data_IF_797548140474
#
_entry.id   IF_797548140474
#
_cell.length_a   1.000
_cell.length_b   1.000
_cell.length_c   1.000
_cell.angle_alpha   90.00
_cell.angle_beta   90.00
_cell.angle_gamma   90.00
#
_symmetry.space_group_name_H-M   'P 1'
#
loop_
_entity.id
_entity.type
_entity.pdbx_description
1 polymer ?
#
# COMPACT_ATOMS: atom_id res chain seq x y z
N UNK A 1 -24.64 -24.57 -10.32
CA UNK A 1 -23.04 -24.48 -9.78
C UNK A 1 -23.19 -24.12 -8.30
N UNK A 2 -22.32 -24.52 -7.13
CA UNK A 2 -22.63 -24.36 -6.28
C UNK A 2 -21.29 -22.45 -5.83
N UNK A 3 -21.55 -21.65 -5.23
CA UNK A 3 -20.90 -21.03 -5.51
C UNK A 3 -19.31 -21.36 -4.68
N UNK A 4 -18.09 -20.43 -4.86
CA UNK A 4 -17.31 -20.47 -4.39
C UNK A 4 -17.03 -19.97 -2.98
N UNK A 5 -16.37 -21.03 -2.58
CA UNK A 5 -16.01 -20.84 -0.99
C UNK A 5 -15.10 -20.22 -0.05
N UNK A 6 -14.84 -18.98 0.10
CA UNK A 6 -13.37 -18.75 0.45
C UNK A 6 -13.13 -18.07 1.65
N UNK A 7 -12.26 -18.64 2.58
CA UNK A 7 -12.09 -18.06 3.96
C UNK A 7 -10.71 -17.43 3.90
N UNK A 8 -10.62 -16.29 4.24
CA UNK A 8 -9.97 -14.84 4.48
C UNK A 8 -9.19 -14.68 5.77
N UNK A 9 -8.26 -14.87 6.24
CA UNK A 9 -7.41 -14.53 7.43
C UNK A 9 -6.38 -13.71 7.05
N UNK A 10 -6.84 -12.56 8.05
CA UNK A 10 -5.74 -11.31 7.91
C UNK A 10 -6.06 -10.79 9.34
N UNK A 11 -4.43 -9.75 9.25
CA UNK A 11 -4.51 -9.45 10.71
C UNK A 11 -4.75 -7.61 10.29
N UNK A 12 -4.56 -7.76 8.99
CA UNK A 12 -4.69 -6.10 8.31
C UNK A 12 -6.15 -5.70 7.68
N UNK A 13 -6.89 -5.12 8.42
CA UNK A 13 -8.13 -4.30 8.34
C UNK A 13 -8.70 -3.78 8.89
N UNK A 14 -9.09 -2.95 8.44
CA UNK A 14 -9.88 -1.43 9.42
C UNK A 14 -10.40 -2.00 10.04
N UNK A 15 -10.45 -1.49 11.59
CA UNK A 15 -9.89 -0.16 11.84
C UNK A 15 -8.32 0.56 11.97
N UNK A 16 -7.65 -0.57 11.58
CA UNK A 16 -5.89 -0.48 11.11
C UNK A 16 -6.33 0.46 10.11
N UNK A 17 -5.11 1.19 9.98
CA UNK A 17 -5.13 2.31 8.77
C UNK A 17 -3.74 1.81 8.18
N UNK A 18 -4.05 2.26 6.84
CA UNK A 18 -2.41 1.61 5.82
C UNK A 18 -3.39 0.92 4.65
N UNK A 19 -2.03 0.46 3.76
CA UNK A 19 -2.49 0.40 2.40
C UNK A 19 -2.92 -0.89 2.08
N UNK A 20 -2.03 -2.20 3.50
CA UNK A 20 -2.43 -3.99 3.59
C UNK A 20 -3.67 -3.53 4.14
N UNK A 21 -4.32 -3.20 5.20
CA UNK A 21 -5.86 -2.76 5.89
C UNK A 21 -6.53 -2.65 4.29
N UNK A 22 -6.23 -1.56 3.52
CA UNK A 22 -7.90 -1.30 2.70
C UNK A 22 -7.25 -2.26 1.86
N UNK A 23 -6.22 -2.87 0.98
CA UNK A 23 -6.12 -4.21 0.18
C UNK A 23 -6.30 -5.04 0.64
N UNK A 24 -6.57 -5.70 1.91
CA UNK A 24 -7.29 -6.95 2.57
C UNK A 24 -9.00 -6.51 2.71
N UNK A 25 -9.05 -5.49 2.72
CA UNK A 25 -10.46 -4.95 2.68
C UNK A 25 -11.43 -4.99 1.17
N UNK A 26 -10.42 -4.94 0.37
CA UNK A 26 -10.80 -4.91 -0.82
C UNK A 26 -10.40 -6.07 -1.72
N UNK A 27 -9.81 -7.11 -1.14
CA UNK A 27 -9.51 -8.63 -1.59
C UNK A 27 -10.96 -9.13 -1.11
N UNK A 28 -11.35 -8.70 0.11
CA UNK A 28 -12.56 -9.30 0.64
C UNK A 28 -13.93 -9.06 0.03
N UNK A 29 -14.13 -7.70 -0.41
CA UNK A 29 -15.07 -6.77 -1.02
C UNK A 29 -15.39 -7.45 -2.29
N UNK A 30 -14.23 -7.52 -3.27
CA UNK A 30 -14.00 -7.67 -4.87
C UNK A 30 -14.33 -9.44 -4.75
N UNK A 31 -13.77 -9.90 -3.67
CA UNK A 31 -14.32 -11.39 -3.98
C UNK A 31 -15.68 -12.15 -3.47
N UNK A 32 -16.11 -10.82 -2.52
CA UNK A 32 -17.41 -11.53 -2.05
C UNK A 32 -18.42 -11.11 -3.36
N UNK A 33 -18.43 -10.55 -4.39
CA UNK A 33 -18.98 -10.20 -5.54
C UNK A 33 -19.59 -11.50 -6.52
N UNK A 34 -18.48 -12.71 -6.11
CA UNK A 34 -18.31 -14.06 -7.29
C UNK A 34 -18.45 -15.18 -6.39
N UNK A 35 -17.87 -15.52 -4.91
CA UNK A 35 -17.65 -16.19 -3.88
C UNK A 35 -18.61 -15.65 -2.27
N UNK A 36 -19.17 -17.21 -1.86
CA UNK A 36 -19.33 -16.61 -0.52
C UNK A 36 -17.75 -16.93 0.29
N UNK A 37 -17.54 -15.15 0.94
CA UNK A 37 -16.39 -15.07 1.99
C UNK A 37 -16.97 -15.24 3.55
N UNK A 38 -15.67 -15.72 3.89
CA UNK A 38 -16.10 -15.82 5.10
C UNK A 38 -14.32 -15.41 5.67
N UNK A 39 -14.60 -14.47 6.80
CA UNK A 39 -12.95 -13.82 6.81
C UNK A 39 -12.60 -13.95 8.60
N UNK A 40 -11.74 -13.96 8.78
CA UNK A 40 -10.98 -14.20 10.45
C UNK A 40 -10.47 -12.79 10.49
N UNK A 41 -11.14 -11.61 11.02
CA UNK A 41 -9.71 -10.47 11.70
C UNK A 41 -9.78 -9.74 13.03
N UNK A 42 -9.14 -8.88 12.72
CA UNK A 42 -8.96 -8.49 13.93
C UNK A 42 -10.52 -7.99 14.52
N UNK A 43 -10.18 -7.78 16.21
CA UNK A 43 -11.73 -6.86 16.59
C UNK A 43 -11.47 -5.41 16.12
N UNK A 44 -12.95 -5.40 15.78
CA UNK A 44 -13.52 -3.77 15.50
C UNK A 44 -13.53 -3.89 13.85
N UNK A 45 -13.40 -5.30 13.00
CA UNK A 45 -13.22 -5.28 11.60
C UNK A 45 -14.60 -5.69 11.37
N UNK A 46 -15.31 -6.48 12.42
CA UNK A 46 -16.91 -6.43 11.81
C UNK A 46 -17.66 -5.04 11.28
N UNK A 47 -17.59 -4.21 12.11
CA UNK A 47 -18.45 -3.10 11.95
C UNK A 47 -18.33 -2.09 9.96
N UNK A 48 -16.63 -2.57 9.96
CA UNK A 48 -16.30 -2.14 8.85
C UNK A 48 -15.68 -2.80 7.46
N UNK A 49 -16.14 -4.08 7.67
CA UNK A 49 -16.24 -4.96 6.81
C UNK A 49 -17.35 -5.13 5.64
N UNK A 50 -17.05 -5.65 4.20
CA UNK A 50 -18.14 -5.04 3.23
C UNK A 50 -19.26 -6.17 3.42
N UNK A 51 -20.21 -5.64 3.06
CA UNK A 51 -21.97 -5.95 4.08
C UNK A 51 -21.89 -7.65 3.37
N UNK A 52 -21.46 -8.07 2.54
CA UNK A 52 -21.85 -9.81 2.18
C UNK A 52 -20.46 -10.23 2.78
N UNK A 53 -19.14 -10.03 3.67
CA UNK A 53 -18.76 -10.80 3.87
C UNK A 53 -18.85 -10.86 5.49
N UNK A 54 -19.21 -12.28 6.13
CA UNK A 54 -18.68 -12.79 7.75
C UNK A 54 -17.58 -12.56 8.08
N UNK A 55 -17.51 -11.65 9.35
CA UNK A 55 -16.26 -11.89 9.47
C UNK A 55 -16.27 -12.43 11.00
N UNK A 56 -15.30 -12.91 11.60
CA UNK A 56 -14.85 -13.83 13.22
C UNK A 56 -13.79 -12.80 13.80
N UNK A 57 -14.10 -12.25 14.76
CA UNK A 57 -13.38 -11.10 15.42
C UNK A 57 -12.33 -12.46 15.82
N UNK A 58 -10.84 -11.71 15.87
CA UNK A 58 -10.04 -12.34 17.16
C UNK A 58 -9.02 -11.14 17.59
N UNK A 59 -8.58 -11.49 18.96
CA UNK A 59 -7.95 -10.43 19.53
C UNK A 59 -6.69 -10.03 19.11
N UNK A 60 -6.64 -9.14 18.44
CA UNK A 60 -5.37 -7.95 18.19
C UNK A 60 -4.13 -8.09 18.59
N UNK A 61 -4.26 -8.00 19.74
CA UNK A 61 -3.14 -7.84 20.83
C UNK A 61 -3.12 -8.87 22.13
N UNK A 62 -1.92 -9.32 22.40
CA UNK A 62 -0.55 -9.48 22.07
C UNK A 62 -0.48 -10.33 20.51
N UNK A 63 0.65 -9.85 20.06
CA UNK A 63 0.75 -10.54 18.78
C UNK A 63 0.61 -12.49 18.46
N UNK A 64 1.46 -12.96 19.38
CA UNK A 64 1.07 -14.37 19.36
C UNK A 64 0.02 -15.00 20.23
N UNK A 65 -1.03 -13.81 21.09
CA UNK A 65 -2.51 -14.38 20.87
C UNK A 65 -3.06 -14.46 19.41
N UNK A 66 -2.91 -13.48 19.08
CA UNK A 66 -3.59 -12.94 18.15
C UNK A 66 -3.18 -14.08 16.55
N UNK A 67 -1.96 -14.65 16.62
CA UNK A 67 -1.50 -15.74 15.86
C UNK A 67 -2.46 -17.32 16.54
N UNK A 68 -2.22 -17.29 17.66
CA UNK A 68 -3.09 -18.86 17.86
C UNK A 68 -4.13 -18.59 17.50
N UNK A 69 -5.29 -17.69 18.33
CA UNK A 69 -6.80 -17.25 18.03
C UNK A 69 -7.38 -17.13 16.80
N UNK A 70 -6.37 -16.87 15.52
CA UNK A 70 -6.43 -17.11 14.34
C UNK A 70 -6.57 -18.10 13.64
N UNK A 71 -5.43 -18.41 14.01
CA UNK A 71 -5.16 -20.44 13.56
C UNK A 71 -6.40 -20.98 13.75
N UNK A 72 -6.53 -21.02 14.93
CA UNK A 72 -7.40 -22.04 15.86
C UNK A 72 -8.84 -21.54 15.36
N UNK A 73 -9.53 -20.04 15.42
CA UNK A 73 -10.24 -20.30 14.49
C UNK A 73 -10.58 -20.34 13.33
N UNK A 74 -9.56 -19.88 12.25
CA UNK A 74 -9.42 -21.02 10.91
C UNK A 74 -9.41 -22.01 11.00
N UNK A 75 -9.14 -22.92 11.31
CA UNK A 75 -9.45 -24.70 11.78
C UNK A 75 -10.47 -24.93 11.87
N UNK A 76 -11.18 -24.72 13.02
CA UNK A 76 -13.07 -24.52 13.37
C UNK A 76 -13.92 -23.87 12.14
N UNK A 77 -13.75 -22.77 12.01
CA UNK A 77 -13.99 -21.95 10.78
C UNK A 77 -14.28 -23.28 9.25
N UNK A 78 -13.01 -23.55 8.91
CA UNK A 78 -12.86 -24.46 8.01
C UNK A 78 -13.67 -25.81 7.71
N UNK A 79 -13.24 -25.95 8.98
CA UNK A 79 -14.44 -27.38 9.18
C UNK A 79 -15.71 -26.98 9.07
N UNK A 80 -16.50 -26.27 9.26
CA UNK A 80 -17.82 -25.59 9.29
C UNK A 80 -18.35 -25.68 7.95
N UNK A 81 -17.21 -24.39 7.37
CA UNK A 81 -18.04 -23.60 6.24
C UNK A 81 -17.36 -24.63 5.04
N UNK A 82 -16.34 -25.53 4.99
CA UNK A 82 -16.05 -26.40 4.40
C UNK A 82 -14.99 -25.46 2.90
N UNK A 83 -14.52 -24.63 3.12
CA UNK A 83 -13.91 -23.57 2.12
C UNK A 83 -13.49 -24.21 0.44
N UNK A 84 -13.22 -23.76 -0.29
CA UNK A 84 -12.53 -24.49 -1.46
C UNK A 84 -11.48 -24.04 -1.40
N UNK A 85 -10.97 -22.60 -1.46
CA UNK A 85 -10.31 -21.71 -0.65
C UNK A 85 -9.93 -21.12 0.68
N UNK A 86 -8.67 -21.57 1.01
CA UNK A 86 -8.12 -20.51 2.26
C UNK A 86 -7.30 -19.74 1.78
N UNK A 87 -7.49 -18.43 2.19
CA UNK A 87 -6.60 -17.18 1.55
C UNK A 87 -5.68 -16.52 2.93
N UNK A 88 -4.74 -16.47 2.64
CA UNK A 88 -4.09 -15.76 3.85
C UNK A 88 -3.73 -14.17 3.52
N UNK A 89 -3.94 -13.06 3.86
CA UNK A 89 -4.18 -11.51 3.40
C UNK A 89 -2.93 -11.18 3.97
N UNK A 90 -1.43 -12.06 4.84
CA UNK A 90 -0.50 -11.74 4.32
C UNK A 90 0.80 -12.99 4.89
N UNK A 91 1.58 -12.71 4.94
CA UNK A 91 2.52 -13.70 4.95
C UNK A 91 2.23 -14.11 6.87
N UNK A 92 1.88 -13.17 7.51
CA UNK A 92 1.90 -13.21 9.07
C UNK A 92 0.70 -14.29 8.89
N UNK A 93 -0.11 -14.49 8.82
CA UNK A 93 -1.56 -15.47 8.28
C UNK A 93 -1.36 -17.04 7.59
N UNK A 94 -0.45 -16.71 7.52
CA UNK A 94 0.22 -18.21 6.10
C UNK A 94 0.54 -19.81 7.09
N UNK A 95 0.72 -19.42 8.20
CA UNK A 95 0.99 -20.84 8.48
C UNK A 95 -0.82 -21.13 9.38
N UNK A 96 -1.65 -20.37 9.36
CA UNK A 96 -3.23 -20.16 9.54
C UNK A 96 -3.64 -20.87 8.75
N UNK A 97 -3.52 -19.89 7.68
CA UNK A 97 -4.38 -20.56 6.89
C UNK A 97 -4.00 -22.07 5.85
N UNK A 98 -2.39 -22.72 5.91
CA UNK A 98 -2.10 -23.62 5.24
C UNK A 98 -2.28 -24.93 6.44
N UNK A 99 -2.49 -24.85 7.74
CA UNK A 99 -3.76 -25.58 8.87
C UNK A 99 -4.76 -25.79 8.75
N UNK A 100 -5.72 -24.85 8.44
CA UNK A 100 -6.85 -24.63 8.10
C UNK A 100 -7.41 -25.06 7.06
N UNK A 101 -6.40 -25.47 6.05
CA UNK A 101 -6.69 -26.01 4.32
C UNK A 101 -6.64 -26.97 4.45
N UNK A 102 -5.65 -27.64 5.07
CA UNK A 102 -4.86 -28.91 5.42
C UNK A 102 -6.08 -29.96 6.13
N UNK A 103 -6.84 -29.12 7.32
CA UNK A 103 -8.09 -29.55 8.17
C UNK A 103 -8.99 -29.82 7.55
N UNK A 104 -9.50 -29.47 6.12
CA UNK A 104 -10.26 -29.52 5.63
C UNK A 104 -10.50 -30.16 4.03
N UNK A 105 -9.02 -30.13 3.83
CA UNK A 105 -8.75 -30.28 1.90
C UNK A 105 -9.27 -29.46 0.98
N UNK A 106 -8.97 -27.86 1.77
CA UNK A 106 -8.67 -26.66 0.57
C UNK A 106 -7.84 -26.70 0.14
N UNK A 107 -7.75 -25.91 -1.26
CA UNK A 107 -6.35 -25.30 -1.67
C UNK A 107 -5.84 -24.24 -0.16
N UNK A 108 -5.38 -23.96 -0.70
CA UNK A 108 -4.03 -22.23 0.35
C UNK A 108 -3.34 -21.77 -0.53
N UNK A 109 -3.57 -20.48 -0.20
CA UNK A 109 -3.21 -19.21 -1.28
C UNK A 109 -2.78 -18.42 -0.19
N UNK A 110 -1.96 -17.53 -0.14
CA UNK A 110 -0.88 -16.69 0.53
C UNK A 110 -0.77 -15.27 -0.71
N UNK A 111 -1.57 -14.05 -0.05
CA UNK A 111 -0.85 -12.71 -0.93
C UNK A 111 -0.03 -11.95 -0.05
N UNK A 112 1.28 -12.07 -0.20
CA UNK A 112 2.40 -11.18 0.10
C UNK A 112 2.66 -9.67 -0.31
N UNK A 113 3.29 -9.36 0.04
CA UNK A 113 3.47 -7.33 0.52
C UNK A 113 4.96 -7.16 0.12
N UNK A 114 6.05 -7.78 0.36
CA UNK A 114 7.49 -7.92 0.00
C UNK A 114 7.53 -8.02 1.44
N UNK A 115 7.79 -7.41 2.37
CA UNK A 115 8.04 -7.17 3.98
C UNK A 115 8.14 -8.73 4.16
N UNK A 116 7.14 -9.71 4.23
CA UNK A 116 6.77 -10.71 4.34
C UNK A 116 7.63 -11.96 3.71
N UNK A 117 8.20 -11.87 3.12
CA UNK A 117 8.98 -12.53 2.27
C UNK A 117 10.58 -11.99 2.50
N UNK A 118 11.30 -10.72 3.19
CA UNK A 118 12.34 -10.34 3.18
C UNK A 118 12.71 -10.12 4.84
N UNK A 119 11.36 -10.49 5.87
CA UNK A 119 12.24 -10.87 7.35
C UNK A 119 12.79 -11.83 7.63
N UNK A 120 13.92 -11.63 8.26
CA UNK A 120 15.19 -12.25 8.47
C UNK A 120 15.16 -12.96 10.16
N UNK A 121 14.01 -13.05 10.93
CA UNK A 121 13.85 -13.45 12.39
C UNK A 121 14.09 -14.78 12.19
N UNK A 122 14.83 -15.39 12.99
CA UNK A 122 14.78 -16.84 13.17
C UNK A 122 13.94 -17.61 13.36
N UNK A 123 12.64 -17.83 14.18
CA UNK A 123 11.65 -18.13 14.41
C UNK A 123 10.41 -17.83 13.15
N UNK A 124 10.65 -16.68 12.36
CA UNK A 124 9.57 -16.28 11.70
C UNK A 124 10.62 -17.10 10.27
N UNK A 125 11.41 -17.31 10.38
CA UNK A 125 12.34 -18.63 8.75
C UNK A 125 12.06 -19.27 8.83
N UNK A 126 11.48 -20.34 10.41
CA UNK A 126 11.66 -21.46 10.80
C UNK A 126 10.20 -21.91 10.62
N UNK A 127 9.30 -21.30 10.79
CA UNK A 127 7.68 -21.42 10.79
C UNK A 127 6.69 -20.59 9.35
N UNK A 128 7.07 -19.85 9.68
CA UNK A 128 6.27 -18.69 8.20
C UNK A 128 7.10 -18.76 6.86
N UNK A 129 7.86 -19.22 6.68
CA UNK A 129 8.62 -19.57 5.75
C UNK A 129 8.50 -20.50 4.85
N UNK A 130 8.52 -21.11 5.65
CA UNK A 130 8.32 -22.87 5.08
C UNK A 130 6.56 -23.01 5.04
N UNK A 131 5.97 -22.81 5.84
CA UNK A 131 3.94 -22.61 5.41
C UNK A 131 4.04 -22.03 3.86
N UNK A 132 4.77 -20.20 3.76
CA UNK A 132 4.65 -20.00 2.52
C UNK A 132 5.00 -20.54 1.24
N UNK A 133 6.10 -21.72 1.27
CA UNK A 133 6.54 -22.16 0.52
C UNK A 133 5.88 -23.45 0.11
N UNK A 134 4.80 -23.78 1.09
CA UNK A 134 3.88 -25.08 1.40
C UNK A 134 2.55 -24.90 0.50
N UNK A 135 2.15 -24.08 0.49
CA UNK A 135 0.82 -22.68 -0.35
C UNK A 135 0.55 -23.53 -1.51
N UNK A 136 -0.27 -23.74 -1.80
CA UNK A 136 -0.97 -23.93 -3.43
C UNK A 136 -0.61 -22.84 -4.62
N UNK A 137 -1.22 -21.71 -3.64
CA UNK A 137 -0.54 -20.54 -4.74
C UNK A 137 -0.19 -19.28 -3.82
N UNK A 138 0.92 -18.69 -4.35
CA UNK A 138 1.39 -17.35 -3.45
C UNK A 138 1.50 -16.16 -4.74
N UNK A 139 0.31 -15.71 -4.16
CA UNK A 139 0.13 -14.29 -5.19
C UNK A 139 1.23 -13.15 -4.25
N UNK A 140 2.43 -12.25 -5.27
CA UNK A 140 2.90 -11.31 -4.99
C UNK A 140 2.30 -9.60 -5.85
N UNK A 141 1.98 -8.94 -4.80
CA UNK A 141 1.90 -7.74 -5.32
C UNK A 141 2.67 -6.97 -5.91
N UNK A 142 4.17 -7.36 -6.49
CA UNK A 142 5.20 -6.63 -7.48
C UNK A 142 5.98 -7.45 -7.91
N UNK A 143 6.79 -7.36 -9.01
CA UNK A 143 7.76 -7.65 -9.50
C UNK A 143 9.46 -7.98 -8.87
N UNK A 144 9.60 -7.32 -7.60
CA UNK A 144 10.21 -6.93 -6.99
C UNK A 144 10.04 -8.03 -5.18
N UNK A 145 8.73 -8.08 -4.93
CA UNK A 145 7.83 -9.45 -4.34
C UNK A 145 8.28 -10.31 -4.69
N UNK A 146 7.83 -10.49 -6.08
CA UNK A 146 8.06 -11.99 -6.76
C UNK A 146 9.73 -12.44 -6.59
N UNK A 147 10.36 -11.39 -6.72
CA UNK A 147 11.63 -11.87 -6.76
C UNK A 147 12.38 -12.79 -5.35
N UNK A 148 11.63 -11.38 -4.39
CA UNK A 148 11.80 -11.77 -3.03
C UNK A 148 11.47 -13.08 -2.95
N UNK A 149 10.06 -13.76 -3.35
CA UNK A 149 9.45 -15.18 -2.82
C UNK A 149 10.08 -16.38 -3.41
N UNK A 150 10.89 -15.89 -4.91
CA UNK A 150 11.69 -16.66 -5.53
C UNK A 150 12.97 -17.36 -4.74
N UNK A 151 13.54 -15.96 -4.10
CA UNK A 151 14.63 -16.20 -3.02
C UNK A 151 13.96 -17.06 -1.87
N UNK A 152 13.40 -16.72 -1.27
CA UNK A 152 12.85 -17.53 -0.45
C UNK A 152 12.39 -19.11 -0.85
N UNK A 153 12.33 -19.67 -2.02
CA UNK A 153 12.54 -20.79 -2.55
C UNK A 153 11.07 -21.26 -2.73
N UNK A 154 10.00 -20.23 -3.24
CA UNK A 154 8.65 -20.52 -3.17
C UNK A 154 9.16 -20.85 -5.02
N UNK A 155 8.34 -21.89 -5.51
CA UNK A 155 8.27 -22.52 -7.54
C UNK A 155 7.67 -21.36 -7.89
N UNK A 156 8.96 -21.22 -9.06
CA UNK A 156 8.34 -20.01 -9.85
C UNK A 156 6.38 -19.93 -10.52
N UNK A 157 6.16 -21.72 -10.73
CA UNK A 157 4.96 -21.91 -11.64
C UNK A 157 3.53 -21.53 -10.14
N UNK A 158 3.83 -21.58 -8.98
CA UNK A 158 2.99 -21.05 -8.02
C UNK A 158 3.02 -19.50 -7.77
N UNK A 159 3.95 -18.52 -8.09
CA UNK A 159 3.85 -17.52 -8.03
C UNK A 159 2.78 -16.59 -9.34
N UNK A 160 1.93 -15.98 -8.77
CA UNK A 160 1.41 -15.22 -9.71
C UNK A 160 1.39 -13.12 -9.03
N UNK A 161 1.68 -12.78 -9.92
CA UNK A 161 2.06 -11.26 -9.85
C UNK A 161 0.43 -10.68 -9.69
N UNK A 162 -0.08 -10.09 -9.04
CA UNK A 162 -1.35 -9.31 -8.82
C UNK A 162 -1.00 -8.14 -7.74
N UNK A 163 -0.99 -6.74 -8.63
CA UNK A 163 -1.06 -5.40 -8.09
C UNK A 163 -1.92 -5.00 -7.42
N UNK A 164 -1.80 -4.62 -6.42
CA UNK A 164 -3.38 -3.39 -5.46
C UNK A 164 -3.96 -2.70 -6.47
N UNK A 165 -5.41 -2.69 -5.91
CA UNK A 165 -6.09 -1.54 -7.09
C UNK A 165 -6.17 -0.14 -6.52
N UNK A 166 -6.67 0.54 -7.23
CA UNK A 166 -7.26 1.97 -6.94
C UNK A 166 -8.42 2.49 -7.42
N UNK A 167 -8.85 3.14 -6.14
CA UNK A 167 -9.92 3.63 -6.77
C UNK A 167 -10.04 4.96 -7.70
N UNK A 168 -11.05 4.38 -8.91
CA UNK A 168 -11.09 5.28 -10.06
C UNK A 168 -12.05 6.70 -9.81
N UNK A 169 -11.24 8.18 -9.94
CA UNK A 169 -11.98 8.95 -9.55
C UNK A 169 -13.32 9.02 -10.60
N UNK A 170 -14.73 9.25 -10.21
CA UNK A 170 -15.94 9.33 -11.20
C UNK A 170 -15.80 11.01 -12.04
N UNK A 171 -15.43 11.78 -11.17
CA UNK A 171 -14.80 13.36 -12.18
C UNK A 171 -13.80 14.14 -11.32
N UNK A 172 -13.60 14.86 -11.98
CA UNK A 172 -12.55 15.69 -11.31
C UNK A 172 -12.95 16.34 -10.15
N UNK A 173 -12.08 17.09 -9.28
CA UNK A 173 -13.13 17.87 -8.40
C UNK A 173 -13.03 19.48 -8.67
N UNK A 174 -14.32 20.03 -8.37
CA UNK A 174 -14.76 21.35 -8.92
C UNK A 174 -13.55 22.34 -8.20
N UNK A 175 -13.68 23.49 -9.37
CA UNK A 175 -12.81 25.10 -8.71
C UNK A 175 -12.92 25.30 -7.77
N UNK A 176 -14.27 25.03 -6.73
CA UNK A 176 -14.31 25.72 -5.61
C UNK A 176 -13.91 24.44 -4.18
N UNK A 177 -14.23 23.54 -4.86
CA UNK A 177 -13.89 22.85 -3.51
C UNK A 177 -12.10 22.50 -3.67
N UNK A 178 -11.06 22.86 -4.86
CA UNK A 178 -9.85 22.62 -4.74
C UNK A 178 -9.57 24.18 -4.14
N UNK A 179 -10.26 25.27 -4.22
CA UNK A 179 -10.16 26.53 -3.82
C UNK A 179 -10.31 26.50 -2.21
N UNK A 180 -11.13 26.03 -1.44
CA UNK A 180 -11.98 25.66 -0.49
C UNK A 180 -10.78 24.56 0.30
N UNK A 181 -10.18 23.50 -0.28
CA UNK A 181 -9.28 22.87 0.20
C UNK A 181 -7.29 23.61 0.46
N UNK A 182 -7.52 24.12 -0.37
CA UNK A 182 -6.19 25.25 -0.58
C UNK A 182 -6.13 26.12 0.60
N UNK A 183 -7.18 26.96 1.23
CA UNK A 183 -7.71 28.00 2.04
C UNK A 183 -7.77 27.07 3.25
N UNK A 184 -8.75 26.02 3.56
CA UNK A 184 -7.97 25.42 4.72
C UNK A 184 -7.00 24.71 4.96
N UNK A 185 -5.93 24.64 4.45
CA UNK A 185 -4.73 24.27 4.57
C UNK A 185 -3.90 25.22 4.46
N UNK A 186 -3.85 27.01 4.25
CA UNK A 186 -3.46 27.86 4.21
C UNK A 186 -2.07 27.62 3.34
N UNK A 187 -2.64 26.68 1.94
CA UNK A 187 -1.85 26.58 0.68
C UNK A 187 -1.43 27.62 -0.26
N UNK A 188 -2.46 29.03 -0.12
CA UNK A 188 -2.49 29.71 -1.19
C UNK A 188 -2.34 29.58 -2.17
N UNK A 189 -1.63 30.36 -3.44
CA UNK A 189 -1.38 30.13 -4.68
C UNK A 189 0.38 29.61 -4.77
N UNK A 190 0.44 29.14 -3.79
CA UNK A 190 1.91 27.80 -3.71
C UNK A 190 1.77 26.60 -4.70
N UNK A 191 2.61 26.80 -5.40
CA UNK A 191 3.31 25.69 -5.92
C UNK A 191 3.36 24.00 -5.14
N UNK A 192 2.12 23.17 -5.25
CA UNK A 192 1.97 22.33 -4.12
C UNK A 192 2.94 20.79 -4.99
N UNK A 193 3.99 20.74 -3.72
CA UNK A 193 4.62 19.10 -4.00
C UNK A 193 3.78 18.36 -3.00
N UNK A 194 3.48 17.15 -3.12
CA UNK A 194 2.29 16.24 -2.35
C UNK A 194 3.16 15.30 -2.19
N UNK A 195 3.57 15.13 -0.73
CA UNK A 195 3.53 13.38 -0.11
C UNK A 195 2.07 12.79 0.45
N UNK A 196 2.35 11.78 0.33
CA UNK A 196 1.20 10.98 0.77
C UNK A 196 1.75 9.71 1.20
N UNK A 197 1.61 9.23 2.84
CA UNK A 197 1.98 8.10 3.61
C UNK A 197 2.42 8.58 4.86
N UNK A 198 2.21 7.22 5.88
CA UNK A 198 2.55 7.24 7.13
C UNK A 198 4.30 7.64 6.82
N UNK A 199 4.51 8.12 8.00
CA UNK A 199 5.53 9.16 8.09
C UNK A 199 6.82 8.10 8.70
N UNK A 200 7.22 7.34 7.64
CA UNK A 200 8.31 6.19 8.27
C UNK A 200 9.62 6.32 7.83
N UNK A 201 10.45 5.66 7.96
CA UNK A 201 12.18 6.09 7.86
C UNK A 201 12.26 5.44 5.85
N UNK A 202 11.73 4.19 5.70
CA UNK A 202 11.63 3.80 4.03
C UNK A 202 10.80 4.55 3.68
N UNK A 203 9.68 5.59 4.08
CA UNK A 203 9.46 6.65 3.15
C UNK A 203 10.18 8.46 3.10
N UNK A 204 11.01 7.99 3.81
CA UNK A 204 12.35 9.06 3.28
C UNK A 204 11.44 10.63 3.24
N UNK A 205 11.32 10.97 3.82
CA UNK A 205 10.76 12.15 3.89
C UNK A 205 11.73 13.32 4.68
N UNK A 206 12.00 13.07 5.35
CA UNK A 206 12.83 13.75 6.28
C UNK A 206 14.45 13.75 5.43
N UNK A 207 14.58 12.90 4.95
CA UNK A 207 16.25 12.83 3.81
C UNK A 207 15.77 13.50 2.56
N UNK A 208 14.46 13.80 2.38
CA UNK A 208 14.28 14.25 1.07
C UNK A 208 14.13 15.68 1.19
N UNK A 209 13.55 16.42 2.93
CA UNK A 209 13.94 17.51 3.25
C UNK A 209 15.40 17.88 3.20
N UNK A 210 16.02 17.17 3.61
CA UNK A 210 17.32 17.94 4.25
C UNK A 210 18.52 17.95 2.51
N UNK A 211 18.01 16.77 1.65
CA UNK A 211 19.10 16.83 0.70
C UNK A 211 18.38 17.15 -0.89
N UNK A 212 17.16 17.19 -0.95
CA UNK A 212 16.40 17.71 -2.37
C UNK A 212 15.87 18.39 -2.23
N UNK A 213 15.16 18.91 -1.02
CA UNK A 213 13.64 20.04 -1.08
C UNK A 213 14.65 21.70 -1.35
N UNK A 214 15.95 21.78 -0.50
CA UNK A 214 16.32 23.14 -0.76
C UNK A 214 16.71 23.67 -1.90
N UNK A 215 17.28 22.49 -2.72
CA UNK A 215 17.58 23.37 -4.58
C UNK A 215 15.97 23.32 -5.29
N UNK A 216 15.11 22.47 -4.92
CA UNK A 216 14.02 22.88 -5.41
C UNK A 216 13.25 24.24 -4.96
N UNK A 217 13.36 24.25 -3.91
CA UNK A 217 12.96 26.22 -3.16
C UNK A 217 13.62 26.64 -4.01
N UNK A 218 14.96 26.40 -3.76
CA UNK A 218 15.78 28.17 -4.43
C UNK A 218 16.08 28.13 -5.92
N UNK A 219 15.12 26.95 -6.63
CA UNK A 219 14.75 27.33 -8.31
C UNK A 219 13.79 27.53 -8.35
N UNK A 220 12.22 27.42 -7.36
CA UNK A 220 11.25 28.00 -7.33
C UNK A 220 10.44 28.24 -5.84
N UNK A 221 10.61 29.54 -5.08
CA UNK A 221 10.24 30.01 -4.23
C UNK A 221 9.10 29.98 -4.00
N UNK A 222 8.02 29.83 -4.61
CA UNK A 222 6.34 30.09 -3.89
C UNK A 222 6.12 28.50 -3.93
N UNK A 223 7.02 27.39 -3.99
CA UNK A 223 6.43 25.95 -3.90
C UNK A 223 6.70 25.60 -2.19
N UNK A 224 5.88 24.76 -1.83
CA UNK A 224 5.51 24.10 -0.53
C UNK A 224 5.47 22.22 -0.70
N UNK A 225 5.73 22.01 0.15
CA UNK A 225 5.89 20.62 0.51
C UNK A 225 4.63 20.53 1.28
N UNK A 226 3.52 19.86 0.80
CA UNK A 226 2.11 19.50 1.34
C UNK A 226 2.44 18.06 1.86
N UNK A 227 2.05 17.58 2.82
CA UNK A 227 2.36 16.31 3.56
C UNK A 227 0.65 15.79 4.47
N UNK A 228 0.51 14.43 3.72
CA UNK A 228 -0.68 13.72 4.22
C UNK A 228 0.04 12.44 4.89
N UNK A 229 -0.26 12.76 5.73
CA UNK A 229 -0.62 11.27 7.08
C UNK A 229 0.65 12.00 8.56
N UNK A 230 0.80 10.92 9.26
CA UNK A 230 1.50 11.14 10.61
C UNK A 230 2.04 9.83 10.80
N UNK A 231 3.09 9.71 11.71
CA UNK A 231 3.82 8.46 12.30
C UNK A 231 2.54 7.48 12.49
N UNK A 232 3.48 6.04 12.27
CA UNK A 232 2.21 5.06 12.67
C UNK A 232 2.46 4.62 14.46
N UNK A 233 1.13 4.79 14.68
CA UNK A 233 1.08 4.46 16.35
C UNK A 233 0.92 2.70 16.92
N UNK A 234 1.09 2.04 15.49
CA UNK A 234 0.82 0.54 15.37
C UNK A 234 2.04 -0.15 14.72
N UNK A 235 2.83 0.35 14.30
CA UNK A 235 3.73 -0.49 13.27
C UNK A 235 4.31 -1.59 14.40
N UNK A 236 4.50 -2.87 13.61
CA UNK A 236 5.47 -3.69 14.57
C UNK A 236 7.20 -4.13 13.82
N UNK A 237 7.22 -3.23 12.69
CA UNK A 237 8.50 -3.30 12.10
C UNK A 237 9.52 -1.86 11.66
N UNK A 238 8.53 -0.94 11.20
CA UNK A 238 8.49 0.53 10.18
C UNK A 238 9.08 1.18 11.45
N UNK A 239 10.47 1.87 10.96
CA UNK A 239 11.28 2.94 12.04
C UNK A 239 10.41 4.04 11.39
N UNK A 240 10.06 4.56 12.12
CA UNK A 240 9.05 6.25 12.68
C UNK A 240 9.92 7.14 12.32
N UNK A 241 9.63 8.21 11.28
CA UNK A 241 9.84 10.12 11.64
C UNK A 241 8.80 10.53 12.21
N UNK A 242 9.00 11.52 12.81
CA UNK A 242 8.03 12.40 13.27
C UNK A 242 7.89 13.29 12.64
N UNK A 243 6.70 14.23 12.65
CA UNK A 243 6.15 15.23 12.13
C UNK A 243 8.05 16.70 12.56
N UNK A 244 7.79 16.80 13.97
CA UNK A 244 9.17 17.37 14.60
C UNK A 244 10.51 17.25 13.82
N UNK A 245 10.66 15.92 13.52
CA UNK A 245 12.23 15.69 13.16
C UNK A 245 12.32 16.18 11.74
N UNK A 246 11.10 15.77 10.81
CA UNK A 246 10.85 16.50 9.73
C UNK A 246 11.16 18.05 9.49
N UNK A 247 10.21 18.69 10.33
CA UNK A 247 10.48 20.22 10.67
C UNK A 247 11.62 20.50 11.34
N UNK A 248 12.11 20.11 11.72
CA UNK A 248 13.73 20.48 12.64
C UNK A 248 14.61 20.20 11.18
N UNK A 249 14.73 19.00 10.36
CA UNK A 249 15.22 18.97 8.87
C UNK A 249 15.43 20.25 8.08
N UNK A 250 14.10 20.80 7.47
CA UNK A 250 13.78 21.76 7.51
C UNK A 250 14.40 23.43 8.10
N UNK A 251 14.14 23.55 9.22
CA UNK A 251 14.61 25.01 9.57
C UNK A 251 15.88 24.86 9.87
N UNK A 252 16.77 23.38 10.21
CA UNK A 252 18.26 23.22 9.78
C UNK A 252 18.59 23.90 8.53
N UNK A 253 17.88 23.82 7.46
CA UNK A 253 18.14 23.87 5.92
C UNK A 253 17.55 25.28 5.57
N UNK A 254 17.17 26.29 6.44
CA UNK A 254 16.45 27.50 6.12
C UNK A 254 15.05 27.53 5.32
N UNK A 255 14.16 26.37 5.23
CA UNK A 255 13.31 26.01 4.56
C UNK A 255 11.94 25.51 5.45
N UNK A 256 11.87 25.94 6.62
CA UNK A 256 10.97 25.08 7.65
C UNK A 256 9.39 25.97 6.92
N UNK A 257 9.64 27.24 7.07
CA UNK A 257 8.44 27.90 6.34
C UNK A 257 7.66 27.38 4.71
N UNK A 258 8.09 26.11 3.93
CA UNK A 258 7.96 25.79 3.01
C UNK A 258 7.31 24.60 3.21
N UNK A 259 6.99 23.89 4.83
CA UNK A 259 6.66 22.71 4.66
C UNK A 259 4.97 22.81 5.36
N UNK A 260 3.75 22.17 5.41
CA UNK A 260 2.50 22.18 5.29
C UNK A 260 2.25 20.35 5.68
N UNK A 261 2.35 20.28 6.82
CA UNK A 261 1.69 19.48 7.62
C UNK A 261 0.01 19.53 7.36
N UNK A 262 -1.10 18.78 7.01
CA UNK A 262 -1.95 18.40 6.42
C UNK A 262 -2.50 17.01 7.48
N UNK A 263 -1.98 16.18 8.28
CA UNK A 263 -2.63 15.26 9.24
C UNK A 263 -2.91 14.23 8.26
N UNK A 264 -3.62 13.31 8.91
CA UNK A 264 -4.47 12.18 8.30
C UNK A 264 -5.65 12.72 7.74
N UNK A 265 -5.63 12.45 6.78
CA UNK A 265 -6.99 13.07 5.52
C UNK A 265 -7.81 11.39 5.22
N UNK A 266 -9.06 11.42 6.04
CA UNK A 266 -9.63 10.12 5.83
C UNK A 266 -10.69 10.55 4.87
N UNK A 267 -10.94 11.58 4.81
CA UNK A 267 -11.96 11.80 3.72
C UNK A 267 -11.55 11.92 1.93
N UNK A 268 -12.17 10.87 1.33
CA UNK A 268 -12.04 10.81 0.18
C UNK A 268 -11.55 11.90 -0.77
N UNK A 269 -12.54 12.59 -0.72
CA UNK A 269 -13.14 13.86 -1.64
C UNK A 269 -12.12 15.13 -0.91
N UNK A 270 -11.45 14.99 0.11
CA UNK A 270 -10.66 16.32 0.37
C UNK A 270 -8.48 15.01 0.09
N UNK A 271 -8.99 14.25 -0.17
CA UNK A 271 -7.91 13.01 -0.16
C UNK A 271 -7.18 14.08 -1.95
N UNK A 272 -8.87 13.58 -2.46
CA UNK A 272 -9.00 14.02 -4.21
C UNK A 272 -8.31 15.25 -4.43
N UNK A 273 -8.73 16.08 -3.55
CA UNK A 273 -8.35 17.30 -3.42
C UNK A 273 -7.00 17.66 -3.21
N UNK A 274 -6.54 17.08 -2.39
CA UNK A 274 -5.22 17.01 -2.05
C UNK A 274 -4.23 16.44 -3.21
N UNK A 275 -4.65 15.57 -3.84
CA UNK A 275 -3.82 14.88 -4.95
C UNK A 275 -4.33 16.32 -6.53
N UNK A 276 -5.34 16.24 -6.81
CA UNK A 276 -5.93 17.56 -8.10
C UNK A 276 -5.32 18.78 -8.13
N UNK A 277 -4.67 19.24 -6.43
CA UNK A 277 -4.31 20.71 -6.29
C UNK A 277 -2.96 20.78 -6.45
N UNK A 278 -1.90 20.02 -6.55
CA UNK A 278 -0.47 18.93 -6.25
C UNK A 278 0.23 19.24 -7.81
N UNK A 279 1.15 19.76 -7.85
CA UNK A 279 2.27 20.31 -9.57
C UNK A 279 2.42 18.75 -9.61
N UNK A 280 3.12 18.11 -8.77
CA UNK A 280 4.16 16.61 -8.50
C UNK A 280 3.90 16.18 -7.08
N UNK A 281 3.69 14.62 -7.19
CA UNK A 281 3.73 13.65 -6.37
C UNK A 281 4.73 13.28 -6.07
N UNK A 282 5.72 13.71 -4.84
CA UNK A 282 6.72 12.97 -4.82
C UNK A 282 7.10 11.97 -3.48
N UNK A 283 7.74 11.05 -4.09
CA UNK A 283 7.82 9.55 -3.40
C UNK A 283 9.43 9.51 -3.55
N UNK A 284 9.92 10.05 -2.20
CA UNK A 284 11.26 9.55 -2.48
C UNK A 284 11.53 7.87 -1.46
N UNK A 285 10.98 7.25 -1.54
CA UNK A 285 11.26 5.51 -0.95
C UNK A 285 12.63 5.62 -0.71
N UNK A 286 13.43 5.08 0.41
CA UNK A 286 14.07 4.77 0.90
C UNK A 286 14.36 3.69 0.04
N UNK A 287 15.44 3.07 -0.25
CA UNK A 287 15.84 1.42 0.00
C UNK A 287 16.43 0.89 1.30
N UNK A 288 15.37 0.22 1.88
CA UNK A 288 16.21 -0.49 2.91
C UNK A 288 15.71 -2.02 2.93
N UNK A 289 17.25 -3.05 3.29
CA UNK A 289 17.25 -3.82 3.44
C UNK A 289 16.06 -4.93 3.92
N UNK A 290 15.88 -4.09 5.33
CA UNK A 290 14.53 -5.08 6.18
C UNK A 290 13.08 -4.69 6.25
N UNK A 291 12.94 -3.33 5.36
CA UNK A 291 11.72 -2.87 5.36
C UNK A 291 11.99 -2.37 3.74
N UNK A 292 11.20 -3.27 2.74
CA UNK A 292 11.09 -3.17 0.88
C UNK A 292 9.67 -2.04 1.20
N UNK A 293 9.38 -1.66 0.18
CA UNK A 293 8.39 -0.72 -0.45
C UNK A 293 7.56 -2.16 -1.09
N UNK A 294 6.74 -2.50 -0.98
CA UNK A 294 6.33 -3.78 -1.29
C UNK A 294 4.91 -2.76 -2.90
N UNK A 295 4.93 -2.11 -2.91
CA UNK A 295 4.34 -2.00 -4.32
C UNK A 295 4.04 0.10 -4.26
N UNK A 296 3.71 1.12 -3.59
CA UNK A 296 3.63 2.37 -3.46
C UNK A 296 2.08 2.95 -3.85
N UNK A 297 1.17 2.87 -3.21
CA UNK A 297 -0.73 2.52 -3.85
C UNK A 297 -0.65 3.81 -4.22
N UNK A 298 0.46 4.71 -3.43
CA UNK A 298 -0.06 6.17 -3.48
C UNK A 298 0.37 6.79 -4.67
N UNK A 299 1.18 6.08 -5.19
CA UNK A 299 2.13 6.65 -7.17
C UNK A 299 0.64 6.53 -7.63
N UNK A 300 -0.01 4.93 -7.53
CA UNK A 300 -1.20 4.75 -8.53
C UNK A 300 -2.79 5.75 -8.38
N UNK A 301 -2.22 6.26 -7.14
CA UNK A 301 -3.62 6.84 -6.58
C UNK A 301 -3.55 8.39 -7.09
N UNK A 302 -2.12 8.91 -7.22
CA UNK A 302 -1.46 9.85 -7.89
C UNK A 302 -2.19 10.24 -9.62
N UNK A 303 -1.89 9.04 -10.05
CA UNK A 303 -1.95 8.74 -11.73
C UNK A 303 -3.55 8.90 -11.75
N UNK A 304 -4.34 8.32 -10.49
CA UNK A 304 -5.82 8.09 -10.92
C UNK A 304 -6.32 9.29 -11.17
N UNK A 305 -5.50 10.55 -10.31
CA UNK A 305 -5.89 11.92 -10.14
C UNK A 305 -5.57 12.53 -11.10
N UNK A 306 -4.32 11.89 -12.02
CA UNK A 306 -3.50 12.73 -13.11
C UNK A 306 -2.23 13.61 -12.79
N UNK A 307 -2.18 12.76 -11.60
CA UNK A 307 -0.84 13.79 -10.93
C UNK A 307 0.29 13.09 -11.07
N UNK A 308 1.61 13.46 -11.60
CA UNK A 308 2.54 12.56 -12.12
C UNK A 308 3.40 12.20 -10.73
N UNK A 309 4.29 11.53 -10.64
CA UNK A 309 5.22 11.28 -9.88
C UNK A 309 6.47 10.87 -10.10
N UNK A 310 7.12 11.77 -8.98
CA UNK A 310 8.92 11.70 -9.13
C UNK A 310 9.18 10.90 -8.03
N UNK A 311 9.76 9.83 -8.00
CA UNK A 311 10.18 9.00 -7.24
C UNK A 311 11.54 7.99 -7.14
N UNK A 312 12.45 7.58 -6.24
CA UNK A 312 13.46 6.83 -6.47
C UNK A 312 12.69 5.42 -6.82
N UNK A 313 13.80 4.80 -7.52
CA UNK A 313 13.28 3.21 -8.46
C UNK A 313 13.90 1.96 -7.27
N UNK A 314 13.15 2.26 -6.35
CA UNK A 314 12.95 1.11 -5.38
C UNK A 314 11.98 -0.05 -5.20
N UNK A 315 11.68 -1.05 -4.54
CA UNK A 315 10.69 -1.73 -4.28
C UNK A 315 10.16 -1.97 -5.20
N UNK A 316 8.50 -2.01 -5.18
CA UNK A 316 7.13 -1.81 -5.65
C UNK A 316 7.12 -0.80 -6.61
N UNK A 317 7.99 0.40 -6.04
CA UNK A 317 7.91 1.45 -7.00
C UNK A 317 7.75 1.45 -8.23
N UNK A 318 8.84 0.86 -8.72
CA UNK A 318 8.90 0.68 -10.16
C UNK A 318 7.79 -0.09 -11.12
N UNK A 319 7.09 -0.94 -10.68
CA UNK A 319 5.53 -1.37 -11.00
C UNK A 319 4.57 -0.54 -10.70
N UNK A 320 4.47 0.64 -9.53
CA UNK A 320 3.28 1.40 -9.21
C UNK A 320 3.85 2.97 -10.14
N UNK A 321 5.10 3.23 -10.78
CA UNK A 321 5.15 4.40 -11.71
C UNK A 321 5.62 3.74 -12.98
N UNK A 322 5.05 4.60 -14.31
CA UNK A 322 5.43 4.27 -15.55
C UNK A 322 6.29 5.52 -16.53
N UNK A 323 7.67 5.48 -16.65
CA UNK A 323 8.46 6.41 -17.03
C UNK A 323 7.71 7.09 -17.91
N UNK A 324 7.70 8.33 -18.06
CA UNK A 324 7.38 9.33 -18.89
C UNK A 324 5.80 9.50 -19.40
N UNK A 325 5.69 8.38 -18.27
CA UNK A 325 3.91 8.04 -18.89
C UNK A 325 3.22 8.72 -17.60
N UNK A 326 3.20 8.00 -16.32
CA UNK A 326 2.80 8.45 -14.95
C UNK A 326 3.55 9.13 -13.81
N UNK A 327 4.91 9.50 -14.37
CA UNK A 327 5.55 10.18 -13.45
C UNK A 327 7.22 9.57 -13.93
N UNK A 328 8.21 9.89 -12.95
CA UNK A 328 9.71 9.73 -13.74
C UNK A 328 10.49 8.75 -12.07
N UNK A 329 11.24 8.03 -12.34
CA UNK A 329 11.85 7.05 -11.77
C UNK A 329 13.15 7.57 -11.38
N UNK A 330 14.02 7.90 -10.51
CA UNK A 330 15.27 8.31 -9.99
C UNK A 330 16.07 7.37 -9.69
N UNK A 331 17.35 7.13 -9.71
CA UNK A 331 18.04 6.15 -9.54
C UNK A 331 18.43 6.53 -7.75
N UNK A 332 18.20 5.08 -6.83
CA UNK A 332 18.29 5.29 -5.25
C UNK A 332 19.20 6.10 -4.80
N UNK A 333 18.51 6.42 -3.56
CA UNK A 333 19.67 7.79 -2.97
C UNK A 333 20.40 8.92 -3.56
N UNK A 334 19.94 9.07 -5.32
CA UNK A 334 20.54 10.27 -5.65
C UNK A 334 19.73 11.59 -5.68
N UNK A 335 19.96 12.38 -4.33
CA UNK A 335 18.96 12.90 -4.37
C UNK A 335 19.21 14.09 -5.28
N UNK A 336 20.41 14.60 -5.69
CA UNK A 336 20.19 15.81 -6.69
C UNK A 336 19.61 15.50 -7.87
N UNK A 337 19.92 14.40 -8.30
CA UNK A 337 19.05 13.78 -9.54
C UNK A 337 17.40 14.19 -9.29
N UNK A 338 17.35 13.80 -8.21
CA UNK A 338 15.73 14.03 -7.72
C UNK A 338 15.08 15.16 -7.52
N UNK A 339 15.62 16.12 -7.25
CA UNK A 339 15.40 17.79 -7.17
C UNK A 339 15.44 18.00 -8.23
N UNK A 340 16.32 17.74 -9.41
CA UNK A 340 16.24 17.96 -10.66
C UNK A 340 14.99 17.45 -11.75
N UNK A 341 14.85 16.22 -11.49
CA UNK A 341 13.09 15.96 -11.68
C UNK A 341 12.55 16.23 -11.42
N UNK A 342 12.02 16.91 -10.30
CA UNK A 342 10.75 17.45 -9.74
C UNK A 342 10.76 18.91 -10.32
N UNK A 343 11.89 20.00 -10.42
CA UNK A 343 12.39 20.77 -11.06
C UNK A 343 11.25 20.89 -12.16
N UNK A 344 12.05 19.91 -13.49
CA UNK A 344 11.49 19.49 -14.65
C UNK A 344 10.16 19.33 -14.70
N UNK A 345 10.09 18.26 -13.80
CA UNK A 345 8.18 18.01 -13.85
C UNK A 345 7.50 19.01 -13.24
N UNK A 346 7.67 19.84 -12.67
CA UNK A 346 6.93 21.18 -12.37
C UNK A 346 6.90 22.34 -13.60
N UNK A 347 7.87 22.61 -13.76
CA UNK A 347 8.67 23.32 -15.60
C UNK A 347 7.14 23.04 -16.46
N UNK A 348 7.59 21.09 -16.97
CA UNK A 348 7.25 20.35 -18.13
C UNK A 348 6.11 19.44 -17.52
N UNK A 349 5.27 19.50 -17.39
CA UNK A 349 4.73 18.03 -16.49
C UNK A 349 4.11 17.14 -17.91
N UNK A 350 4.27 15.96 -16.93
CA UNK A 350 3.20 15.27 -18.10
C UNK A 350 1.43 15.37 -18.30
N UNK A 351 1.41 14.28 -19.53
CA UNK A 351 -0.22 14.93 -19.67
C UNK A 351 -0.72 14.19 -18.32
N UNK A 352 -1.84 14.44 -17.59
CA UNK A 352 -2.52 14.01 -16.30
C UNK A 352 -3.74 13.13 -17.00
N UNK A 353 -3.96 13.06 -18.74
CA UNK A 353 -4.49 12.16 -19.61
C UNK A 353 -3.57 10.95 -19.17
N UNK A 354 -2.66 10.27 -19.54
CA UNK A 354 -1.72 9.43 -19.69
C UNK A 354 -1.71 8.94 -18.66
N UNK A 355 -1.16 9.99 -17.49
CA UNK A 355 -1.39 8.96 -16.12
C UNK A 355 -2.59 8.55 -15.35
N UNK A 356 -4.15 9.13 -15.74
CA UNK A 356 -5.29 8.53 -15.35
C UNK A 356 -5.03 7.15 -16.58
N UNK A 357 -4.87 6.96 -17.66
CA UNK A 357 -4.80 5.56 -18.80
C UNK A 357 -4.10 4.75 -17.89
N UNK A 358 -2.63 5.30 -17.17
CA UNK A 358 -2.07 4.17 -16.83
C UNK A 358 -2.70 3.53 -15.78
N UNK A 359 -3.34 4.16 -14.90
CA UNK A 359 -4.05 3.85 -13.33
C UNK A 359 -5.31 3.38 -13.82
N UNK A 360 -5.94 3.44 -15.20
CA UNK A 360 -7.21 2.05 -15.36
C UNK A 360 -6.78 0.80 -14.97
N UNK A 361 -5.53 0.40 -15.33
CA UNK A 361 -4.88 -0.83 -15.14
C UNK A 361 -5.15 -1.30 -13.87
N UNK A 362 -5.30 -0.63 -13.00
CA UNK A 362 -5.19 -0.75 -11.83
C UNK A 362 -6.64 -0.70 -10.64
N UNK A 363 -7.76 -0.47 -11.43
CA UNK A 363 -9.26 -0.50 -11.13
C UNK A 363 -9.36 -1.95 -10.22
N UNK A 364 -10.02 -1.22 -9.17
CA UNK A 364 -10.33 -2.47 -8.20
C UNK A 364 -11.13 -3.77 -8.80
N UNK A 365 -12.00 -3.59 -9.83
CA UNK A 365 -12.85 -4.55 -10.63
C UNK A 365 -11.66 -5.26 -11.28
N UNK A 366 -10.46 -4.75 -11.71
CA UNK A 366 -10.08 -5.19 -12.51
C UNK A 366 -8.91 -6.55 -11.66
N UNK A 367 -8.67 -5.67 -10.34
CA UNK A 367 -7.54 -6.82 -9.30
C UNK A 367 -8.26 -7.95 -8.75
N UNK A 368 -10.31 -7.69 -8.48
CA UNK A 368 -10.89 -8.38 -8.27
C UNK A 368 -11.16 -9.41 -9.56
N UNK A 369 -11.31 -9.60 -10.85
CA UNK A 369 -11.26 -10.42 -11.72
C UNK A 369 -9.38 -11.21 -11.82
N UNK A 370 -8.38 -10.60 -11.35
CA UNK A 370 -7.55 -11.25 -11.50
C UNK A 370 -6.95 -12.03 -10.05
N UNK A 371 -7.85 -11.66 -9.31
CA UNK A 371 -7.99 -12.42 -8.06
C UNK A 371 -8.66 -13.25 -7.61
N UNK A 372 -10.07 -13.69 -8.68
CA UNK A 372 -10.64 -14.36 -9.03
C UNK A 372 -10.00 -15.39 -9.84
N UNK A 373 -9.37 -14.94 -11.38
CA UNK A 373 -8.42 -15.84 -11.83
C UNK A 373 -7.49 -16.90 -11.07
N UNK A 374 -6.97 -16.32 -10.29
CA UNK A 374 -5.98 -16.66 -9.80
C UNK A 374 -6.40 -17.68 -8.63
N UNK A 375 -7.83 -17.42 -7.98
CA UNK A 375 -7.83 -19.03 -7.09
C UNK A 375 -8.94 -19.83 -7.67
N UNK A 376 -9.31 -19.31 -8.75
CA UNK A 376 -10.39 -20.51 -9.55
C UNK A 376 -9.46 -21.58 -9.98
N UNK A 377 -8.18 -20.83 -10.72
CA UNK A 377 -7.37 -22.31 -11.39
C UNK A 377 -6.91 -23.43 -11.43
N UNK A 378 -7.66 -24.17 -11.65
CA UNK A 378 -7.61 -25.75 -11.58
C UNK A 378 -8.57 -26.53 -10.67
#
# INVERSE_FOLDING_TARGET
MTPLRILHITRNLPPLVGGMERLNWHIADELSRYASVQLIGPQGAAAIAPAAVAVKEVPLRPLPRFVAASAWQAIVTARHFQPHVVLAGSGLTAPAAWLAARACGSRSFVYLHGLDAAVRHPIYRSIWHPSIRRMDGVIVNSQPTRQLALQLGVQATKITTIHPGVQLPEAPQTTEALQAFRQHYGLGQARILLSVGRLTERKGLREFVQNALPAIVHAAPDTVLAIVGDAPSDSLLAGVQTRQSIQAAADAAGIGHHLRFLGIITNSQQLACAYESAAVHVFPVRQLSNDPEGFGMVAIEAAAHGLQTVAFATGGVVDAVSEGTSGHLVAPHNYQALAQQVIRSVERPLSGTTAKTFAQRFAWTSFGQQMRAALSMQ
#
